data_IF_268166904170
#
_entry.id   IF_268166904170
#
_cell.length_a   1.000
_cell.length_b   1.000
_cell.length_c   1.000
_cell.angle_alpha   90.00
_cell.angle_beta   90.00
_cell.angle_gamma   90.00
#
_symmetry.space_group_name_H-M   'P 1'
#
loop_
_entity.id
_entity.type
_entity.pdbx_description
1 polymer ?
#
# COMPACT_ATOMS: atom_id res chain seq x y z
N UNK A 1 -29.67 -10.55 14.55
CA UNK A 1 -30.02 -11.80 13.32
C UNK A 1 -29.62 -10.55 12.04
N UNK A 2 -27.99 -11.18 11.83
CA UNK A 2 -27.91 -10.75 10.07
C UNK A 2 -28.39 -11.29 9.01
N UNK A 3 -29.31 -11.03 9.12
CA UNK A 3 -30.50 -12.19 7.43
C UNK A 3 -31.03 -11.46 6.87
N UNK A 4 -31.39 -11.50 5.66
CA UNK A 4 -32.26 -11.09 5.05
C UNK A 4 -34.12 -11.62 5.33
N UNK A 5 -34.48 -10.75 5.59
CA UNK A 5 -36.21 -11.28 5.81
C UNK A 5 -37.12 -12.11 5.16
N UNK A 6 -37.40 -11.57 3.85
CA UNK A 6 -38.57 -11.50 2.62
C UNK A 6 -37.40 -11.64 1.55
N UNK A 7 -37.42 -13.23 0.96
CA UNK A 7 -36.48 -13.54 -0.10
C UNK A 7 -37.09 -13.68 -1.51
N UNK A 8 -38.60 -13.98 -1.45
CA UNK A 8 -39.36 -13.40 -2.56
C UNK A 8 -40.68 -13.30 -2.37
N UNK A 9 -41.56 -12.96 -3.08
CA UNK A 9 -42.97 -12.58 -3.59
C UNK A 9 -43.25 -14.32 -3.85
N UNK A 10 -44.78 -14.51 -3.69
CA UNK A 10 -45.98 -15.34 -4.14
C UNK A 10 -45.38 -16.10 -5.38
N UNK A 11 -45.60 -15.09 -6.11
CA UNK A 11 -45.05 -15.35 -7.81
C UNK A 11 -43.82 -14.53 -8.61
N UNK A 12 -43.26 -15.21 -8.98
CA UNK A 12 -42.91 -16.40 -9.38
C UNK A 12 -42.27 -17.21 -7.98
N UNK A 13 -43.48 -18.85 -8.18
CA UNK A 13 -42.53 -19.66 -7.04
C UNK A 13 -41.76 -20.00 -6.86
N UNK A 14 -40.73 -19.34 -7.11
CA UNK A 14 -39.04 -19.35 -6.99
C UNK A 14 -38.31 -18.36 -6.85
N UNK A 15 -36.82 -18.46 -5.93
CA UNK A 15 -36.32 -17.41 -5.77
C UNK A 15 -35.73 -17.11 -6.71
N UNK A 16 -35.74 -15.85 -7.21
CA UNK A 16 -34.40 -14.81 -7.67
C UNK A 16 -32.92 -15.29 -7.46
N UNK A 17 -32.23 -15.09 -8.56
CA UNK A 17 -30.74 -15.11 -8.05
C UNK A 17 -30.69 -14.14 -7.80
N UNK A 18 -31.26 -12.72 -8.17
CA UNK A 18 -30.99 -11.33 -7.50
C UNK A 18 -31.43 -10.93 -6.52
N UNK A 19 -31.72 -12.05 -5.73
CA UNK A 19 -31.76 -12.25 -4.21
C UNK A 19 -30.71 -12.31 -3.55
N UNK A 20 -30.56 -11.58 -2.13
CA UNK A 20 -28.71 -11.61 -1.91
C UNK A 20 -28.88 -13.06 -0.95
N UNK A 21 -27.72 -13.76 -1.21
CA UNK A 21 -27.73 -15.30 -0.21
C UNK A 21 -26.40 -14.97 0.28
N UNK A 22 -26.12 -15.91 1.08
CA UNK A 22 -24.77 -16.25 1.90
C UNK A 22 -24.15 -16.87 1.19
N UNK A 23 -22.70 -16.56 0.74
CA UNK A 23 -21.70 -17.36 -0.13
C UNK A 23 -20.89 -17.10 -0.21
N UNK A 24 -19.57 -17.61 -1.50
CA UNK A 24 -18.59 -17.24 -1.57
C UNK A 24 -18.03 -15.51 -1.10
N UNK A 25 -17.67 -14.53 0.09
CA UNK A 25 -16.73 -13.36 -0.30
C UNK A 25 -15.50 -13.45 -0.62
N UNK A 26 -14.23 -12.69 -1.39
CA UNK A 26 -13.39 -12.64 -1.85
C UNK A 26 -12.69 -13.19 -2.45
N UNK A 27 -11.28 -13.67 -2.97
CA UNK A 27 -10.42 -14.03 -3.74
C UNK A 27 -11.15 -14.20 -5.09
N UNK A 28 -11.82 -13.23 -5.92
CA UNK A 28 -12.49 -12.92 -6.69
C UNK A 28 -11.58 -12.54 -7.53
N UNK A 29 -10.96 -12.56 -9.12
CA UNK A 29 -10.73 -11.92 -10.09
C UNK A 29 -11.24 -10.47 -10.38
N UNK A 30 -10.39 -9.56 -10.81
CA UNK A 30 -10.75 -8.42 -10.58
C UNK A 30 -9.71 -7.79 -11.64
N UNK A 31 -10.71 -6.41 -12.34
CA UNK A 31 -9.68 -5.63 -12.87
C UNK A 31 -9.66 -4.14 -12.46
N UNK A 32 -8.78 -3.60 -12.12
CA UNK A 32 -8.99 -1.86 -12.19
C UNK A 32 -8.68 -1.36 -13.34
N UNK A 33 -8.97 -0.44 -13.13
CA UNK A 33 -8.61 0.86 -14.38
C UNK A 33 -8.36 1.74 -14.01
N UNK A 34 -7.34 2.77 -14.74
CA UNK A 34 -6.79 4.05 -15.24
C UNK A 34 -6.06 4.29 -13.34
N UNK A 35 -4.98 3.73 -13.03
CA UNK A 35 -4.46 3.43 -11.90
C UNK A 35 -3.41 4.50 -12.20
N UNK A 36 -3.08 5.70 -11.74
CA UNK A 36 -2.09 6.48 -12.19
C UNK A 36 -0.48 5.86 -11.83
N UNK A 37 0.47 5.91 -12.41
CA UNK A 37 1.69 5.56 -11.66
C UNK A 37 2.40 7.09 -11.40
N UNK A 38 3.05 7.02 -10.55
CA UNK A 38 3.82 8.21 -9.21
C UNK A 38 4.96 8.20 -9.70
N UNK A 39 5.56 7.00 -9.49
CA UNK A 39 7.44 6.92 -9.53
C UNK A 39 7.14 5.60 -10.24
N UNK A 40 8.49 4.98 -10.73
CA UNK A 40 9.47 4.09 -11.28
C UNK A 40 10.53 4.07 -10.72
N UNK A 41 11.51 3.07 -8.83
CA UNK A 41 12.57 3.30 -9.04
C UNK A 41 12.93 2.15 -8.57
N UNK A 42 14.26 1.97 -7.80
CA UNK A 42 15.08 1.07 -7.41
C UNK A 42 15.17 0.75 -5.77
N UNK A 43 14.76 -0.21 -5.58
CA UNK A 43 14.25 -0.45 -3.43
C UNK A 43 16.53 -0.07 -2.93
N UNK A 44 17.27 -0.15 -3.18
CA UNK A 44 18.53 -0.10 -2.91
C UNK A 44 19.07 1.66 -3.24
N UNK A 45 18.17 2.08 -4.13
CA UNK A 45 18.48 3.01 -4.29
C UNK A 45 18.14 4.33 -3.08
N UNK A 46 18.37 5.57 -2.53
CA UNK A 46 17.89 6.54 -1.83
C UNK A 46 16.31 7.13 -2.52
N UNK A 47 15.55 7.35 -2.06
CA UNK A 47 14.33 7.69 -2.80
C UNK A 47 14.38 9.59 -2.05
N UNK A 48 15.00 10.15 -3.32
CA UNK A 48 14.85 11.69 -2.83
C UNK A 48 13.53 12.64 -4.01
N UNK A 49 13.75 13.56 -3.56
CA UNK A 49 12.50 14.77 -4.21
C UNK A 49 12.98 15.80 -4.43
N UNK A 50 13.05 16.69 -5.08
CA UNK A 50 13.57 18.65 -5.13
C UNK A 50 13.01 19.12 -3.74
N UNK A 51 12.44 18.75 -2.65
CA UNK A 51 11.66 19.53 -1.68
C UNK A 51 12.38 18.84 -0.52
N UNK A 52 12.77 17.56 -0.60
CA UNK A 52 12.84 16.50 0.42
C UNK A 52 14.36 16.20 0.53
N UNK A 53 15.18 16.70 1.46
CA UNK A 53 16.80 16.37 0.93
C UNK A 53 17.35 15.25 1.86
N UNK A 54 16.26 14.16 2.52
CA UNK A 54 16.49 13.32 3.07
C UNK A 54 16.99 12.15 2.61
N UNK A 55 17.56 11.70 3.20
CA UNK A 55 18.37 10.41 1.99
C UNK A 55 18.33 9.25 3.06
N UNK A 56 16.91 8.63 2.74
CA UNK A 56 16.05 7.81 2.76
C UNK A 56 15.48 6.68 1.80
N UNK A 57 15.36 5.37 2.12
CA UNK A 57 15.07 4.53 1.12
C UNK A 57 13.39 4.44 0.84
N UNK A 58 13.04 3.72 0.20
CA UNK A 58 11.40 3.14 -0.17
C UNK A 58 10.80 2.58 0.76
N UNK A 59 12.04 1.86 1.41
CA UNK A 59 11.16 1.04 2.45
C UNK A 59 11.10 1.77 3.83
N UNK A 60 9.82 1.80 4.61
CA UNK A 60 9.67 2.31 5.95
C UNK A 60 10.81 1.64 7.36
N UNK A 61 10.91 2.41 8.27
CA UNK A 61 11.20 1.62 9.19
C UNK A 61 10.64 0.34 9.78
N UNK A 62 11.43 -0.55 10.15
CA UNK A 62 11.48 -1.92 10.54
C UNK A 62 10.51 -3.01 8.98
N UNK A 63 10.58 -2.42 7.84
CA UNK A 63 9.73 -2.71 6.57
C UNK A 63 8.34 -2.83 6.56
N UNK A 64 8.07 -2.75 5.73
CA UNK A 64 7.02 -3.29 5.35
C UNK A 64 5.74 -4.61 5.82
N UNK A 65 4.69 -4.16 6.63
CA UNK A 65 3.94 -4.94 7.63
C UNK A 65 3.41 -6.52 6.73
N UNK A 66 3.92 -7.60 7.04
CA UNK A 66 4.38 -8.99 6.54
C UNK A 66 4.66 -9.06 4.89
N UNK A 67 5.46 -7.78 4.88
CA UNK A 67 6.42 -8.36 3.15
C UNK A 67 7.71 -7.93 3.76
N UNK A 68 8.46 -7.16 4.36
CA UNK A 68 9.20 -6.90 4.73
C UNK A 68 10.35 -5.56 3.91
N UNK A 69 11.61 -6.05 3.00
CA UNK A 69 12.35 -5.17 2.18
C UNK A 69 12.53 -4.90 1.00
N UNK A 70 12.15 -4.31 0.26
CA UNK A 70 12.16 -4.18 -1.11
C UNK A 70 13.18 -3.55 -1.55
N UNK A 71 13.65 -4.51 -2.47
CA UNK A 71 15.11 -4.83 -2.71
C UNK A 71 15.95 -4.86 -4.48
N UNK A 72 14.46 -4.79 -5.03
CA UNK A 72 14.20 -4.29 -6.81
C UNK A 72 13.50 -3.57 -6.96
N UNK A 73 13.52 -3.52 -8.57
CA UNK A 73 12.57 -2.24 -8.97
C UNK A 73 11.14 -2.54 -8.62
N UNK A 74 10.57 -1.26 -7.99
CA UNK A 74 8.96 -1.27 -7.73
C UNK A 74 8.81 0.16 -8.24
N UNK A 75 7.30 0.80 -8.63
CA UNK A 75 6.63 1.19 -9.07
C UNK A 75 5.05 1.68 -8.06
N UNK A 76 5.08 2.96 -8.10
CA UNK A 76 4.66 3.48 -6.80
C UNK A 76 3.02 3.61 -7.40
N UNK A 77 1.69 3.50 -7.03
CA UNK A 77 0.46 3.76 -7.92
C UNK A 77 -0.16 4.22 -7.00
N UNK A 78 -0.88 5.41 -7.65
CA UNK A 78 -2.12 6.01 -6.83
C UNK A 78 -3.27 5.12 -6.29
N UNK A 79 -3.50 5.32 -4.83
CA UNK A 79 -4.27 4.32 -4.19
C UNK A 79 -4.63 3.11 -4.10
N UNK A 80 -5.35 2.31 -4.05
CA UNK A 80 -4.95 1.05 -3.40
C UNK A 80 -5.16 -0.38 -4.87
N UNK A 81 -4.65 -1.11 -4.40
CA UNK A 81 -4.59 -2.17 -5.12
C UNK A 81 -5.46 -3.97 -4.94
N UNK A 82 -5.84 -4.44 -5.63
CA UNK A 82 -6.92 -4.94 -5.25
C UNK A 82 -5.96 -6.34 -4.90
N UNK A 83 -6.26 -6.90 -3.53
CA UNK A 83 -5.69 -8.05 -3.03
C UNK A 83 -4.35 -7.76 -2.10
N UNK A 84 -4.24 -8.68 -1.09
CA UNK A 84 -3.48 -8.96 -0.12
C UNK A 84 -1.81 -8.57 -0.38
N UNK A 85 -0.79 -8.11 0.91
CA UNK A 85 0.73 -7.85 0.05
C UNK A 85 0.67 -9.66 -0.49
N UNK A 86 2.27 -9.80 -1.35
CA UNK A 86 2.83 -10.86 -1.73
C UNK A 86 1.93 -11.30 -2.75
N UNK A 87 0.97 -11.47 -3.17
CA UNK A 87 0.00 -11.66 -4.36
C UNK A 87 0.63 -10.96 -5.35
N UNK A 88 0.79 -11.53 -6.40
CA UNK A 88 1.41 -11.26 -7.96
C UNK A 88 0.10 -10.62 -8.94
N UNK A 89 0.25 -9.14 -8.94
CA UNK A 89 -0.32 -8.58 -10.09
C UNK A 89 0.02 -8.47 -11.02
N UNK A 90 -0.68 -9.05 -11.67
CA UNK A 90 -0.37 -8.41 -13.89
C UNK A 90 -1.01 -7.06 -13.91
N UNK A 91 0.46 -5.84 -14.52
CA UNK A 91 -0.43 -4.92 -15.02
C UNK A 91 -0.34 -4.78 -16.89
N UNK A 92 -0.87 -4.05 -16.83
CA UNK A 92 -1.36 -3.81 -18.88
C UNK A 92 -1.42 -2.39 -18.81
N UNK A 93 -0.93 -1.71 -20.40
CA UNK A 93 -1.98 -0.68 -20.74
C UNK A 93 -3.05 -0.58 -20.35
N UNK A 94 -3.60 0.82 -20.76
CA UNK A 94 -4.82 0.65 -20.58
C UNK A 94 -5.84 0.52 -22.03
N UNK A 95 -6.71 0.24 -21.92
CA UNK A 95 -7.28 0.15 -23.31
C UNK A 95 -8.68 1.37 -23.84
N UNK A 96 -7.89 1.71 -23.02
CA UNK A 96 -9.00 3.65 -22.94
C UNK A 96 -7.65 4.61 -22.36
N UNK A 97 -7.18 5.28 -23.26
CA UNK A 97 -6.16 5.77 -22.65
C UNK A 97 -6.69 7.25 -22.48
N UNK A 98 -6.94 7.56 -21.39
CA UNK A 98 -7.36 8.60 -20.64
C UNK A 98 -5.77 9.79 -21.30
N UNK A 99 -5.62 10.95 -21.39
CA UNK A 99 -4.95 11.63 -21.56
C UNK A 99 -4.85 11.74 -20.07
N UNK A 100 -3.11 11.88 -19.29
CA UNK A 100 -2.58 12.57 -18.13
C UNK A 100 -2.88 13.63 -18.52
N UNK A 101 -3.45 14.13 -17.29
CA UNK A 101 -4.44 15.66 -17.17
C UNK A 101 -3.06 16.36 -15.99
N UNK A 102 -2.33 15.92 -15.38
CA UNK A 102 -1.90 16.26 -14.22
C UNK A 102 -0.11 16.01 -14.05
N UNK A 103 1.06 17.29 -14.14
CA UNK A 103 2.20 16.37 -13.92
C UNK A 103 2.55 16.63 -12.64
N UNK A 104 3.13 14.95 -12.33
CA UNK A 104 3.06 14.67 -10.36
C UNK A 104 4.57 15.15 -10.45
N UNK A 105 4.55 15.86 -9.77
CA UNK A 105 5.71 16.36 -9.02
C UNK A 105 5.47 15.99 -7.40
N UNK A 106 5.91 14.76 -6.84
CA UNK A 106 6.32 14.48 -5.38
C UNK A 106 7.47 15.34 -4.74
N UNK A 107 6.24 15.84 -3.83
CA UNK A 107 7.04 16.90 -2.67
C UNK A 107 7.96 15.98 -1.78
N UNK A 108 7.21 14.88 -1.10
CA UNK A 108 7.58 13.99 0.32
C UNK A 108 6.99 12.71 0.24
N UNK A 109 7.51 11.61 0.67
CA UNK A 109 7.47 10.49 0.88
C UNK A 109 7.25 10.16 2.31
N UNK A 110 6.58 9.14 2.98
CA UNK A 110 6.54 8.86 4.83
C UNK A 110 7.31 7.57 4.24
N UNK A 111 8.26 7.03 4.89
CA UNK A 111 9.15 6.26 5.22
C UNK A 111 9.11 5.94 7.14
N UNK A 112 8.02 6.24 7.31
CA UNK A 112 8.19 6.16 8.77
C UNK A 112 7.28 4.93 9.08
N UNK A 113 7.41 4.29 10.26
CA UNK A 113 7.18 3.11 10.81
C UNK A 113 5.37 2.41 10.62
N UNK A 114 5.55 1.52 9.75
CA UNK A 114 3.76 1.29 9.65
C UNK A 114 3.49 -0.02 10.65
N UNK A 115 4.23 -0.13 11.56
CA UNK A 115 4.40 -0.82 13.12
C UNK A 115 3.96 0.56 14.03
N UNK A 116 2.34 0.10 14.50
CA UNK A 116 2.03 1.56 15.56
C UNK A 116 1.56 2.77 15.28
N UNK A 117 2.10 3.65 15.60
CA UNK A 117 2.16 4.92 14.41
C UNK A 117 3.59 5.44 14.19
N UNK A 118 3.90 5.50 13.27
CA UNK A 118 5.41 5.96 12.74
C UNK A 118 5.67 7.40 13.12
N UNK A 119 6.79 8.07 13.74
CA UNK A 119 6.73 9.68 13.94
C UNK A 119 8.00 9.90 13.56
N UNK A 120 9.14 8.98 13.22
CA UNK A 120 10.37 9.25 12.51
C UNK A 120 10.44 8.63 11.17
N UNK A 121 11.11 9.50 10.46
CA UNK A 121 11.54 9.16 9.05
C UNK A 121 12.43 8.23 9.04
N UNK A 122 13.71 8.56 9.48
CA UNK A 122 15.16 7.29 9.71
C UNK A 122 15.09 7.23 11.14
N UNK A 123 16.11 6.06 10.86
CA UNK A 123 16.82 5.80 12.33
C UNK A 123 17.80 6.88 12.61
N UNK A 124 18.26 7.83 12.65
CA UNK A 124 19.36 8.67 12.34
C UNK A 124 18.54 9.62 13.13
N UNK A 125 17.45 10.28 13.00
CA UNK A 125 15.99 11.29 13.18
C UNK A 125 15.76 10.69 14.71
N UNK A 126 15.74 9.09 14.99
CA UNK A 126 15.38 8.80 16.31
C UNK A 126 16.17 8.78 17.04
N UNK A 127 17.28 8.14 16.52
CA UNK A 127 18.67 8.47 17.55
C UNK A 127 19.17 9.91 18.03
N UNK A 128 19.15 11.03 17.26
CA UNK A 128 18.99 12.01 17.85
C UNK A 128 18.13 12.44 18.63
N UNK A 129 16.59 12.12 18.34
CA UNK A 129 15.90 12.43 19.83
C UNK A 129 15.91 12.02 20.93
N UNK A 130 16.49 10.74 20.93
CA UNK A 130 16.19 9.78 22.18
C UNK A 130 17.94 9.73 23.05
N UNK A 131 19.19 10.55 22.15
CA UNK A 131 20.12 10.21 22.67
C UNK A 131 20.67 9.06 22.34
N UNK A 132 21.94 8.57 23.45
CA UNK A 132 22.29 7.41 23.45
C UNK A 132 21.42 6.43 23.84
N UNK A 133 21.36 5.15 24.13
CA UNK A 133 20.84 4.61 24.41
C UNK A 133 21.55 3.81 25.52
N UNK A 134 20.65 3.40 26.74
CA UNK A 134 21.52 2.74 27.67
C UNK A 134 22.06 1.07 27.33
N UNK A 135 21.47 0.40 26.31
CA UNK A 135 21.75 -0.31 25.90
C UNK A 135 23.36 -0.61 25.01
N UNK A 136 23.38 0.29 24.22
CA UNK A 136 24.44 1.00 23.44
C UNK A 136 25.80 1.46 24.55
N UNK A 137 25.38 2.55 24.99
CA UNK A 137 26.26 3.03 26.12
C UNK A 137 26.84 2.34 27.15
N UNK A 138 26.46 0.20 26.82
CA UNK A 138 26.98 -0.44 28.00
C UNK A 138 28.19 -1.03 26.93
N UNK A 139 27.97 -1.23 25.61
CA UNK A 139 28.76 -2.10 24.53
C UNK A 139 30.25 -1.03 24.10
N UNK A 140 30.12 -0.13 24.58
CA UNK A 140 31.24 0.90 24.45
C UNK A 140 31.73 0.51 25.91
N UNK A 141 32.04 -0.10 26.77
CA UNK A 141 32.86 -0.39 27.98
C UNK A 141 33.24 -1.35 27.99
#
# INVERSE_FOLDING_TARGET
CRKVACIGAWHPARVMYTVARSGQLGFHRRTQQNLCIYAIGNGRVPVTTDFDLTVKTINPMGGFPHYGNIKNDYIMIKGAVTGPSKRVVTLRKTLSPKPAKEEISLKFIDTSSKIGKGRFQTSEEKRAFYGISKPEAVEDY
#
